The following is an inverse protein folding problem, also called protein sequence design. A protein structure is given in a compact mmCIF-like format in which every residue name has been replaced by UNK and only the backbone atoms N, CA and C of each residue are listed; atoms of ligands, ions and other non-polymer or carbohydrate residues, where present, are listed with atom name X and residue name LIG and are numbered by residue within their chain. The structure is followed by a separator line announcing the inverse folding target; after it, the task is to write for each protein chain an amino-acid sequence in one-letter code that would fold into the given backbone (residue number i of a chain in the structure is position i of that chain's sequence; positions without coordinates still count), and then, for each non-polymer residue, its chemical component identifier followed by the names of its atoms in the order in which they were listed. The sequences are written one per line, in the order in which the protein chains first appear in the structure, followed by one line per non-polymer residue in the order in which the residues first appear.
data_IF_078822235831
#
_entry.id   IF_078822235831
#
_cell.length_a   1.000
_cell.length_b   1.000
_cell.length_c   1.000
_cell.angle_alpha   90.00
_cell.angle_beta   90.00
_cell.angle_gamma   90.00
#
_symmetry.space_group_name_H-M   'P 1'
#
loop_
_entity.id
_entity.type
_entity.pdbx_description
1 polymer ?
#
# COMPACT_ATOMS: atom_id res chain seq x y z
N UNK A 1 -18.61 10.46 5.62
CA UNK A 1 -16.72 9.68 6.28
C UNK A 1 -15.42 11.08 6.42
N UNK A 2 -15.00 10.49 7.30
CA UNK A 2 -13.88 10.90 7.71
C UNK A 2 -12.65 10.34 7.66
N UNK A 3 -11.31 10.63 6.93
CA UNK A 3 -10.28 9.75 6.65
C UNK A 3 -9.29 9.61 8.38
N UNK A 4 -9.09 8.37 8.28
CA UNK A 4 -8.13 7.59 9.52
C UNK A 4 -6.94 7.46 9.09
N UNK A 5 -6.14 9.24 9.06
CA UNK A 5 -5.04 9.77 8.29
C UNK A 5 -3.92 8.52 8.72
N UNK A 6 -3.86 8.34 10.33
CA UNK A 6 -3.08 7.95 11.03
C UNK A 6 -2.88 5.96 10.23
N UNK A 7 -3.74 5.07 10.35
CA UNK A 7 -4.29 4.01 9.99
C UNK A 7 -3.66 3.72 8.65
N UNK A 8 -3.84 4.65 7.29
CA UNK A 8 -3.69 4.65 6.15
C UNK A 8 -2.46 5.57 5.91
N UNK A 9 -1.47 6.23 6.77
CA UNK A 9 -0.22 6.50 5.95
C UNK A 9 0.71 5.78 6.38
N UNK A 10 0.19 4.99 7.63
CA UNK A 10 0.95 3.78 8.27
C UNK A 10 1.27 2.74 6.87
N UNK A 11 -0.13 2.31 6.66
CA UNK A 11 0.09 0.96 5.49
C UNK A 11 0.82 1.63 4.02
N UNK A 12 0.25 3.07 4.04
CA UNK A 12 0.94 3.85 2.67
C UNK A 12 2.40 3.74 2.81
N UNK A 13 3.15 4.04 3.59
CA UNK A 13 4.90 3.87 4.00
C UNK A 13 5.26 2.45 4.05
N UNK A 14 4.51 1.84 4.58
CA UNK A 14 4.51 0.71 4.95
C UNK A 14 3.65 -0.63 4.24
N UNK A 15 3.71 0.02 2.68
CA UNK A 15 3.13 -0.86 1.55
C UNK A 15 3.53 -2.23 1.63
N UNK A 16 5.23 -2.40 2.02
CA UNK A 16 5.33 -4.00 1.77
C UNK A 16 4.65 -4.67 2.78
N UNK A 17 4.02 -4.41 3.48
CA UNK A 17 2.81 -4.86 4.88
C UNK A 17 1.90 -5.85 4.25
N UNK A 18 1.11 -4.89 3.09
CA UNK A 18 -0.21 -5.23 2.53
C UNK A 18 -0.11 -5.27 0.90
N UNK A 19 0.87 -4.95 0.41
CA UNK A 19 1.21 -4.98 -0.73
C UNK A 19 0.97 -6.60 -1.46
N UNK A 20 0.12 -6.89 -2.71
CA UNK A 20 0.02 -5.65 -3.92
C UNK A 20 -1.70 -4.78 -3.36
N UNK A 21 -2.17 -4.67 -1.94
CA UNK A 21 -3.34 -3.84 -1.40
C UNK A 21 -2.75 -2.34 -1.42
N UNK A 22 -3.67 -1.35 -2.23
CA UNK A 22 -3.38 -0.08 -1.91
C UNK A 22 -4.75 0.35 -1.21
N UNK A 23 -4.78 0.90 0.03
CA UNK A 23 -6.07 1.14 0.97
C UNK A 23 -6.38 2.51 1.38
N UNK A 24 -7.22 2.62 1.69
CA UNK A 24 -7.50 4.01 2.73
C UNK A 24 -8.60 3.64 3.66
N UNK A 25 -8.21 4.34 4.84
CA UNK A 25 -9.42 3.97 6.40
C UNK A 25 -10.04 4.84 6.52
N UNK A 26 -11.34 4.74 6.78
CA UNK A 26 -12.38 5.85 7.02
C UNK A 26 -13.13 5.95 8.23
N UNK A 27 -13.57 6.71 9.08
CA UNK A 27 -14.52 6.38 9.91
C UNK A 27 -16.11 6.94 8.93
N UNK A 28 -17.31 6.41 9.49
CA UNK A 28 -18.59 6.55 9.12
C UNK A 28 -19.08 5.98 10.70
N UNK A 29 -19.74 7.87 11.24
CA UNK A 29 -20.88 7.35 12.28
C UNK A 29 -22.22 7.37 11.71
N UNK A 30 -22.67 7.44 10.52
CA UNK A 30 -24.14 7.78 9.75
C UNK A 30 -24.02 6.97 8.77
N UNK A 31 -24.08 4.81 9.19
CA UNK A 31 -23.97 4.32 7.99
C UNK A 31 -25.22 4.30 6.80
N UNK A 32 -25.29 4.64 5.83
CA UNK A 32 -26.27 4.92 5.12
C UNK A 32 -26.83 3.96 4.06
N UNK A 33 -25.71 2.77 4.19
CA UNK A 33 -25.87 1.16 3.44
C UNK A 33 -25.03 2.11 1.62
N UNK A 34 -25.71 1.55 0.52
CA UNK A 34 -24.96 1.99 -1.13
C UNK A 34 -24.18 3.14 -0.68
N UNK A 35 -25.16 4.37 -0.88
CA UNK A 35 -24.45 5.63 -0.58
C UNK A 35 -23.29 5.93 0.58
N UNK A 36 -23.06 5.31 1.69
CA UNK A 36 -21.86 5.80 2.15
C UNK A 36 -20.71 4.52 1.60
N UNK A 37 -21.57 3.69 0.88
CA UNK A 37 -19.91 2.98 0.11
C UNK A 37 -19.98 3.92 -1.23
N UNK A 38 -20.43 4.75 -1.81
CA UNK A 38 -20.19 5.01 -3.16
C UNK A 38 -19.45 6.54 -2.42
N UNK A 39 -19.61 7.21 -1.38
CA UNK A 39 -19.04 8.04 -0.40
C UNK A 39 -17.53 7.53 -0.74
N UNK A 40 -17.54 6.65 0.15
CA UNK A 40 -16.25 5.73 0.85
C UNK A 40 -15.33 5.97 -0.42
N UNK A 41 -15.78 5.64 -1.84
CA UNK A 41 -14.69 5.08 -3.08
C UNK A 41 -14.95 6.99 -3.43
N UNK A 42 -14.92 7.52 -3.15
CA UNK A 42 -15.10 9.07 -3.49
C UNK A 42 -14.02 9.65 -2.42
N UNK A 43 -14.04 9.14 -1.51
CA UNK A 43 -13.27 10.24 -0.94
C UNK A 43 -11.71 8.94 -0.75
N UNK A 44 -11.62 8.27 -0.68
CA UNK A 44 -10.32 7.09 -1.42
C UNK A 44 -9.94 7.33 -2.41
N UNK A 45 -10.55 7.96 -3.60
CA UNK A 45 -10.10 8.90 -4.72
C UNK A 45 -9.64 10.41 -4.35
N UNK A 46 -10.45 10.90 -3.93
CA UNK A 46 -10.01 12.29 -3.38
C UNK A 46 -8.35 12.02 -2.19
N UNK A 47 -8.36 10.99 -1.49
CA UNK A 47 -7.09 10.54 -1.04
C UNK A 47 -6.11 10.22 -1.85
N UNK A 48 -6.31 9.55 -2.73
CA UNK A 48 -5.35 9.18 -3.93
C UNK A 48 -5.32 10.13 -5.05
N UNK A 49 -5.84 11.13 -5.51
CA UNK A 49 -5.32 12.45 -6.14
C UNK A 49 -4.86 13.47 -5.40
N UNK A 50 -5.03 14.07 -4.35
CA UNK A 50 -4.23 14.10 -3.05
C UNK A 50 -2.65 13.71 -2.99
N UNK A 51 -2.63 12.75 -2.46
CA UNK A 51 -1.23 11.94 -2.39
C UNK A 51 -0.77 11.81 -4.16
N UNK A 52 -1.15 11.93 -4.82
CA UNK A 52 -0.70 12.15 -6.51
C UNK A 52 0.06 13.27 -6.50
N UNK A 53 -0.61 14.23 -6.24
CA UNK A 53 -0.32 15.46 -6.43
C UNK A 53 1.66 15.93 -5.38
N UNK A 54 1.17 15.10 -4.42
CA UNK A 54 2.56 15.46 -3.55
C UNK A 54 3.66 15.04 -4.48
N UNK A 55 3.57 13.87 -5.28
CA UNK A 55 5.09 13.29 -5.91
C UNK A 55 4.83 14.04 -7.44
N UNK A 56 4.12 14.67 -7.73
CA UNK A 56 4.15 15.66 -9.26
C UNK A 56 3.53 17.09 -8.55
N UNK A 57 4.19 17.82 -7.87
CA UNK A 57 4.04 19.37 -7.34
C UNK A 57 4.00 20.16 -8.34
N UNK A 58 4.78 20.31 -9.33
CA UNK A 58 4.75 21.61 -10.42
C UNK A 58 3.19 21.08 -11.14
N UNK A 59 2.53 19.75 -11.00
CA UNK A 59 1.47 20.47 -11.84
C UNK A 59 0.05 20.96 -10.83
N UNK A 60 0.51 21.27 -9.81
CA UNK A 60 -0.66 21.93 -9.24
C UNK A 60 0.14 24.06 -8.26
N UNK A 61 -0.35 24.29 -9.17
CA UNK A 61 -0.13 25.98 -8.63
C UNK A 61 0.46 26.14 -7.39
N UNK A 62 1.46 26.64 -7.05
CA UNK A 62 2.07 27.32 -5.59
C UNK A 62 2.87 25.81 -4.21
N UNK A 63 2.24 24.36 -4.74
CA UNK A 63 2.00 23.68 -4.19
C UNK A 63 3.79 22.64 -4.00
N UNK A 64 4.33 23.17 -4.96
CA UNK A 64 5.86 22.70 -4.69
C UNK A 64 6.38 23.97 -3.83
N UNK A 65 6.21 24.96 -3.94
CA UNK A 65 7.06 25.84 -3.01
C UNK A 65 6.38 25.99 -1.54
N UNK A 66 4.92 25.32 -1.47
CA UNK A 66 4.33 24.77 -0.14
C UNK A 66 5.12 23.44 0.71
N UNK A 67 5.57 23.14 -0.18
CA UNK A 67 6.18 21.38 0.03
C UNK A 67 7.54 21.78 0.45
N UNK A 68 8.23 22.39 -0.34
CA UNK A 68 9.63 23.16 0.03
C UNK A 68 9.91 23.48 1.65
N UNK A 69 8.80 23.90 1.74
CA UNK A 69 8.65 24.88 3.51
C UNK A 69 8.72 23.64 4.86
N UNK A 70 7.95 22.44 4.14
CA UNK A 70 8.24 21.40 5.36
C UNK A 70 9.57 20.82 5.78
N UNK A 71 9.83 21.88 7.27
CA UNK A 71 11.17 20.96 7.48
C UNK A 71 11.36 19.47 7.38
N UNK A 72 12.33 18.72 6.81
CA UNK A 72 13.00 17.63 7.19
C UNK A 72 13.08 17.07 8.67
N UNK A 73 12.49 15.99 8.84
CA UNK A 73 12.41 15.28 10.05
C UNK A 73 13.36 14.47 10.44
N UNK A 74 14.49 15.06 11.31
CA UNK A 74 15.42 13.70 11.67
C UNK A 74 14.95 12.83 12.71
N UNK A 75 15.16 11.65 12.67
CA UNK A 75 14.73 11.04 13.45
C UNK A 75 16.21 9.95 14.17
N UNK A 76 16.09 9.28 15.07
CA UNK A 76 16.76 9.06 15.80
C UNK A 76 16.35 7.78 16.49
N UNK A 77 17.04 6.68 16.20
CA UNK A 77 15.89 5.02 16.48
C UNK A 77 16.50 4.58 18.07
N UNK A 78 15.47 4.56 19.01
CA UNK A 78 15.43 3.99 19.85
C UNK A 78 16.61 2.85 20.08
N UNK A 79 17.19 2.52 20.83
CA UNK A 79 18.48 1.73 21.70
C UNK A 79 17.87 0.23 20.75
N UNK A 80 16.15 -0.04 21.61
CA UNK A 80 15.42 -1.08 21.19
C UNK A 80 15.38 -1.32 19.83
N UNK A 81 14.87 -0.48 19.12
CA UNK A 81 14.42 -0.72 17.76
C UNK A 81 16.29 -0.65 16.73
N UNK A 82 16.76 -0.32 17.80
CA UNK A 82 18.49 -0.95 17.01
C UNK A 82 19.29 -1.85 17.31
N UNK A 83 18.53 -2.32 18.44
CA UNK A 83 19.45 -3.78 18.80
C UNK A 83 18.42 -5.03 18.26
N UNK A 84 17.38 -5.00 17.98
CA UNK A 84 16.14 -5.44 16.83
C UNK A 84 16.52 -5.41 15.46
N UNK A 85 17.09 -4.54 14.96
CA UNK A 85 17.91 -4.35 13.62
C UNK A 85 18.80 -5.17 13.67
N UNK A 86 19.92 -5.18 14.46
CA UNK A 86 20.68 -5.94 14.47
C UNK A 86 21.20 -7.14 14.63
N UNK A 87 19.82 -7.59 15.23
CA UNK A 87 19.58 -9.12 15.70
C UNK A 87 18.82 -9.71 14.64
N UNK A 88 18.46 -9.11 13.92
CA UNK A 88 17.68 -9.20 12.37
C UNK A 88 18.68 -9.85 11.21
N UNK A 89 19.86 -8.57 11.16
CA UNK A 89 20.75 -8.75 10.41
C UNK A 89 21.85 -10.04 10.35
N UNK A 90 22.33 -9.80 11.94
CA UNK A 90 22.99 -11.10 12.66
C UNK A 90 22.46 -12.64 11.88
N UNK A 91 21.01 -12.36 11.81
CA UNK A 91 20.16 -13.96 11.94
C UNK A 91 20.22 -13.91 10.34
N UNK A 92 20.19 -12.82 9.44
CA UNK A 92 20.16 -13.49 7.99
C UNK A 92 21.70 -13.76 7.70
N UNK A 93 22.49 -13.07 8.13
CA UNK A 93 23.65 -13.54 7.48
C UNK A 93 24.40 -14.61 7.82
N UNK A 94 23.73 -14.97 9.05
CA UNK A 94 23.87 -16.47 9.78
C UNK A 94 23.60 -17.61 8.51
N UNK A 95 22.08 -17.36 8.48
CA UNK A 95 21.23 -18.25 7.37
C UNK A 95 22.30 -18.26 6.14
N UNK A 96 22.66 -17.01 5.74
CA UNK A 96 23.45 -17.43 4.53
C UNK A 96 24.48 -17.68 4.44
N UNK A 97 25.26 -17.56 5.40
CA UNK A 97 26.34 -17.94 5.65
C UNK A 97 26.40 -19.47 5.75
N UNK A 98 25.39 -20.39 6.34
CA UNK A 98 25.67 -21.77 6.70
C UNK A 98 24.54 -22.25 5.10
N UNK A 99 23.78 -21.18 4.31
CA UNK A 99 23.52 -21.66 2.91
C UNK A 99 24.38 -21.98 2.09
N UNK A 100 25.63 -21.41 2.04
CA UNK A 100 26.57 -21.13 1.39
C UNK A 100 27.63 -22.02 1.67
N UNK A 101 27.85 -22.21 2.65
CA UNK A 101 28.98 -23.37 3.31
C UNK A 101 28.07 -24.62 2.61
N UNK A 102 26.80 -24.96 3.22
CA UNK A 102 26.23 -26.17 2.63
C UNK A 102 26.41 -26.53 1.34
N UNK A 103 26.21 -24.77 0.15
CA UNK A 103 26.19 -24.90 -1.11
C UNK A 103 27.83 -25.25 -1.92
N UNK A 104 28.76 -25.03 -1.21
CA UNK A 104 30.10 -25.25 -1.38
C UNK A 104 30.65 -26.32 -1.11
N UNK A 105 30.21 -27.41 -0.08
CA UNK A 105 30.15 -28.71 -0.39
C UNK A 105 29.56 -29.64 -0.80
N UNK A 106 28.47 -29.45 -1.38
CA UNK A 106 27.63 -30.44 -1.94
C UNK A 106 28.29 -30.44 -3.48
N UNK A 107 29.18 -29.29 -3.63
CA UNK A 107 29.61 -29.40 -4.92
C UNK A 107 31.27 -29.43 -4.83
N UNK A 108 31.85 -29.92 -3.98
CA UNK A 108 33.05 -30.56 -3.60
C UNK A 108 34.26 -29.27 -3.65
N UNK A 109 33.68 -28.03 -3.39
CA UNK A 109 34.73 -27.04 -3.47
C UNK A 109 35.51 -26.89 -1.95
N UNK A 110 36.38 -26.22 -2.01
CA UNK A 110 37.50 -25.28 -0.93
C UNK A 110 36.22 -24.51 -0.12
N UNK A 111 36.49 -24.58 1.22
CA UNK A 111 35.61 -23.94 2.04
C UNK A 111 36.80 -22.92 2.46
N UNK A 112 36.91 -21.52 2.29
CA UNK A 112 37.48 -21.15 2.80
C UNK A 112 37.15 -20.06 4.28
N UNK A 113 37.55 -20.52 5.03
CA UNK A 113 35.98 -20.18 6.22
C UNK A 113 36.57 -18.72 6.84
N UNK A 114 37.88 -18.11 6.60
CA UNK A 114 37.96 -16.74 7.42
C UNK A 114 38.35 -16.44 6.10
N UNK A 115 38.06 -16.08 4.90
CA UNK A 115 37.60 -15.24 3.83
C UNK A 115 35.81 -14.74 3.87
N UNK A 116 35.62 -16.30 4.06
CA UNK A 116 34.01 -16.08 4.32
C UNK A 116 33.43 -15.66 5.29
N UNK A 117 34.22 -15.59 6.96
CA UNK A 117 33.73 -14.74 7.74
C UNK A 117 34.18 -13.48 7.61
N UNK A 118 34.97 -12.91 7.34
CA UNK A 118 35.54 -11.60 6.93
C UNK A 118 34.32 -10.78 6.11
N UNK A 119 33.99 -11.43 4.90
CA UNK A 119 33.10 -11.26 4.02
C UNK A 119 31.45 -11.08 4.48
N UNK A 120 31.46 -11.58 5.70
CA UNK A 120 29.77 -11.85 6.20
C UNK A 120 29.73 -10.70 7.25
N UNK A 121 30.90 -10.46 8.20
CA UNK A 121 31.12 -9.10 9.10
C UNK A 121 30.81 -8.29 8.45
N UNK A 122 31.35 -8.21 7.27
CA UNK A 122 31.26 -6.38 6.45
C UNK A 122 29.75 -6.67 5.77
N UNK A 123 29.16 -7.64 5.26
CA UNK A 123 27.74 -7.66 5.25
C UNK A 123 26.74 -7.47 6.51
N UNK A 124 26.97 -8.02 7.03
CA UNK A 124 26.25 -7.36 8.67
C UNK A 124 26.39 -6.12 8.98
N UNK A 125 27.34 -5.45 8.36
CA UNK A 125 27.80 -3.88 9.00
C UNK A 125 26.89 -3.14 8.01
N UNK A 126 27.18 -3.43 6.65
CA UNK A 126 26.21 -2.66 5.63
C UNK A 126 24.71 -3.27 5.99
N UNK A 127 24.38 -4.43 6.30
CA UNK A 127 22.73 -4.75 6.27
C UNK A 127 22.44 -3.78 7.18
N UNK A 128 22.95 -3.50 8.09
CA UNK A 128 22.66 -3.50 9.85
C UNK A 128 22.09 -1.63 9.33
N UNK A 129 23.90 -1.13 8.81
CA UNK A 129 23.30 0.42 8.52
C UNK A 129 22.27 0.75 7.26
N UNK A 130 22.00 -0.36 6.25
CA UNK A 130 20.82 0.04 5.44
C UNK A 130 19.62 0.27 6.20
N UNK A 131 19.52 -1.19 6.90
CA UNK A 131 17.85 -1.16 7.78
C UNK A 131 18.00 -0.15 8.42
N UNK A 132 18.84 0.55 9.09
CA UNK A 132 18.69 1.36 10.05
C UNK A 132 18.68 3.05 9.47
N UNK A 133 18.77 3.08 7.97
CA UNK A 133 18.46 4.12 7.48
C UNK A 133 17.27 3.73 6.64
N UNK A 134 16.81 2.81 6.11
CA UNK A 134 15.56 2.37 5.64
C UNK A 134 14.38 2.63 6.94
N UNK A 135 14.62 2.45 8.09
CA UNK A 135 13.56 2.35 9.48
C UNK A 135 13.74 3.89 9.49
N UNK A 136 14.38 5.12 10.10
CA UNK A 136 14.44 5.91 10.11
C UNK A 136 14.06 7.04 8.50
N UNK A 137 14.03 6.53 7.42
CA UNK A 137 13.19 7.52 7.18
C UNK A 137 11.92 7.23 6.42
N UNK A 138 11.42 5.58 6.88
CA UNK A 138 9.99 5.23 6.78
C UNK A 138 9.40 6.00 8.55
N UNK A 139 9.94 6.28 9.84
CA UNK A 139 9.54 7.04 11.04
C UNK A 139 10.04 8.25 10.35
N UNK A 140 10.34 8.92 9.62
CA UNK A 140 10.39 10.48 9.04
C UNK A 140 9.12 10.68 8.49
N UNK A 141 9.13 9.82 6.97
CA UNK A 141 7.69 9.73 6.45
C UNK A 141 6.46 9.80 7.24
N UNK A 142 6.54 8.75 8.20
CA UNK A 142 5.47 8.96 9.16
C UNK A 142 4.90 10.27 9.95
N UNK A 143 6.08 10.87 10.28
CA UNK A 143 6.21 12.14 10.86
C UNK A 143 5.94 13.21 9.65
N UNK A 144 6.41 13.48 8.74
CA UNK A 144 5.94 14.41 7.91
C UNK A 144 4.63 14.51 6.73
N UNK A 145 4.27 12.87 6.76
CA UNK A 145 3.33 12.96 5.68
C UNK A 145 1.90 13.18 5.64
N UNK A 146 1.37 13.59 7.25
CA UNK A 146 0.20 14.29 7.83
C UNK A 146 0.64 15.81 7.17
N UNK A 147 1.71 16.39 7.54
CA UNK A 147 2.02 17.96 7.27
C UNK A 147 2.01 18.06 5.93
N UNK A 148 2.86 17.52 4.77
CA UNK A 148 2.45 17.35 3.43
C UNK A 148 1.23 16.82 2.89
N UNK A 149 0.28 16.18 3.75
CA UNK A 149 -1.05 15.77 2.79
C UNK A 149 -2.04 16.99 3.31
N UNK A 150 -1.77 17.92 3.90
CA UNK A 150 -2.95 19.20 5.08
C UNK A 150 -2.44 20.14 3.94
N UNK A 151 -1.38 20.38 2.91
CA UNK A 151 -1.16 21.45 1.91
C UNK A 151 -1.80 21.21 1.36
N UNK A 152 -2.29 19.77 1.06
CA UNK A 152 -2.85 19.13 -0.74
C UNK A 152 -4.38 19.48 -0.19
N UNK A 153 -4.96 20.13 0.48
CA UNK A 153 -6.09 20.31 1.07
C UNK A 153 -7.48 21.19 -0.20
N UNK A 154 -6.36 21.96 -1.13
CA UNK A 154 -7.16 22.54 -2.32
C UNK A 154 -7.17 21.53 -3.43
N UNK A 155 -6.23 20.61 -3.76
CA UNK A 155 -6.46 19.60 -4.52
C UNK A 155 -7.42 18.54 -4.67
N UNK A 156 -8.62 18.97 -5.85
CA UNK A 156 -9.46 18.33 -5.76
C UNK A 156 -9.84 17.12 -6.96
N UNK A 157 -10.53 16.47 -6.87
CA UNK A 157 -10.97 15.67 -7.82
C UNK A 157 -11.92 16.20 -9.23
N UNK A 158 -11.61 16.00 -10.17
CA UNK A 158 -12.57 16.75 -11.08
C UNK A 158 -13.68 15.66 -11.68
N UNK A 159 -14.94 16.72 -11.54
CA UNK A 159 -16.19 15.97 -12.11
C UNK A 159 -16.48 15.91 -13.26
N UNK A 160 -16.81 15.24 -13.97
CA UNK A 160 -17.26 15.18 -15.07
C UNK A 160 -18.31 14.80 -16.31
N UNK A 161 -19.06 14.83 -17.07
CA UNK A 161 -20.03 13.97 -17.53
C UNK A 161 -19.74 12.84 -18.73
N UNK A 162 -18.12 12.95 -18.48
CA UNK A 162 -17.61 11.82 -19.84
C UNK A 162 -17.99 10.65 -19.69
N UNK A 163 -18.21 9.80 -20.88
CA UNK A 163 -18.58 8.69 -20.39
C UNK A 163 -17.22 6.99 -20.88
N UNK A 164 -15.94 7.83 -21.01
CA UNK A 164 -15.27 7.31 -21.72
C UNK A 164 -13.64 8.04 -21.33
N UNK A 165 -12.56 7.60 -20.16
CA UNK A 165 -11.42 8.07 -19.68
C UNK A 165 -10.37 7.43 -20.27
N UNK A 166 -10.32 6.82 -21.43
CA UNK A 166 -9.69 6.46 -22.13
C UNK A 166 -7.95 7.70 -22.44
N UNK A 167 -8.55 8.22 -22.74
CA UNK A 167 -7.41 9.89 -23.26
C UNK A 167 -6.97 10.45 -22.35
N UNK A 168 -8.06 10.27 -20.91
CA UNK A 168 -7.23 11.35 -20.02
C UNK A 168 -5.80 9.85 -19.05
N UNK A 169 -4.57 10.24 -19.81
CA UNK A 169 -3.73 10.54 -18.97
C UNK A 169 -3.16 10.74 -18.01
N UNK A 170 -2.78 9.92 -16.34
CA UNK A 170 -2.35 10.66 -15.55
C UNK A 170 -3.09 11.90 -14.36
N UNK A 171 -2.69 12.45 -13.95
CA UNK A 171 -3.16 13.64 -13.15
C UNK A 171 -3.69 14.51 -13.65
N UNK A 172 -4.91 15.23 -13.19
CA UNK A 172 -5.56 14.81 -12.13
C UNK A 172 -6.13 13.71 -11.91
N UNK A 173 -6.87 13.15 -11.22
CA UNK A 173 -7.87 12.17 -11.16
C UNK A 173 -9.62 12.76 -11.74
N UNK A 174 -10.28 12.36 -12.71
CA UNK A 174 -11.00 12.81 -13.53
C UNK A 174 -12.22 11.29 -13.21
N UNK A 175 -13.15 11.99 -13.21
CA UNK A 175 -14.44 10.51 -12.75
C UNK A 175 -15.95 11.32 -12.82
N UNK A 176 -16.50 10.46 -13.22
CA UNK A 176 -18.51 10.40 -13.72
C UNK A 176 -19.05 9.75 -12.26
N UNK A 177 -19.42 10.46 -11.18
CA UNK A 177 -20.39 9.63 -10.37
C UNK A 177 -21.61 8.94 -10.78
N UNK A 178 -22.09 8.85 -12.31
CA UNK A 178 -23.27 8.85 -12.63
C UNK A 178 -23.00 6.97 -13.03
N UNK A 179 -21.47 6.71 -13.46
CA UNK A 179 -21.22 5.46 -13.65
C UNK A 179 -20.63 5.06 -12.65
N UNK A 180 -20.52 5.09 -11.32
CA UNK A 180 -20.40 4.33 -10.31
C UNK A 180 -21.53 3.48 -10.12
N UNK A 181 -21.35 1.92 -10.41
CA UNK A 181 -22.11 1.23 -10.16
C UNK A 181 -21.47 0.07 -9.31
N UNK A 182 -21.54 -0.10 -8.26
CA UNK A 182 -21.18 -0.97 -6.80
C UNK A 182 -22.25 -2.24 -6.78
N UNK A 183 -21.27 -3.59 -7.09
CA UNK A 183 -22.54 -4.99 -6.84
C UNK A 183 -21.81 -5.11 -5.27
N UNK A 184 -22.99 -5.60 -4.59
CA UNK A 184 -22.95 -6.30 -3.21
C UNK A 184 -21.74 -7.62 -3.24
N UNK A 185 -20.88 -8.15 -2.53
CA UNK A 185 -20.55 -9.40 -2.23
C UNK A 185 -20.55 -10.17 -1.30
N UNK A 186 -20.80 -11.10 -0.95
CA UNK A 186 -21.04 -11.85 0.23
C UNK A 186 -19.46 -11.73 0.98
N UNK A 187 -19.46 -11.74 2.41
CA UNK A 187 -18.03 -12.05 2.87
C UNK A 187 -17.66 -13.57 2.73
N UNK A 188 -18.39 -14.09 2.55
CA UNK A 188 -18.25 -15.24 2.13
C UNK A 188 -17.29 -15.62 0.87
N UNK A 189 -18.15 -15.01 0.31
CA UNK A 189 -17.56 -15.03 -1.53
C UNK A 189 -16.22 -14.10 -1.74
N UNK A 190 -16.25 -12.59 -1.11
CA UNK A 190 -15.00 -12.08 -1.38
C UNK A 190 -13.43 -12.63 -0.72
N UNK A 191 -14.09 -13.21 0.32
CA UNK A 191 -12.94 -14.23 1.15
C UNK A 191 -12.60 -15.28 0.34
N UNK A 192 -13.49 -16.28 -0.42
CA UNK A 192 -13.46 -17.40 -1.18
C UNK A 192 -11.82 -17.61 -1.73
N UNK A 193 -11.65 -19.29 -1.67
CA UNK A 193 -10.46 -19.58 -1.89
C UNK A 193 -10.55 -19.64 -3.57
N UNK A 194 -9.35 -19.06 -4.36
CA UNK A 194 -9.26 -18.59 -5.82
C UNK A 194 -10.65 -17.81 -6.18
N UNK A 195 -11.47 -16.92 -5.37
CA UNK A 195 -12.07 -15.92 -5.54
C UNK A 195 -11.39 -14.79 -6.45
N UNK A 196 -12.29 -13.62 -6.94
CA UNK A 196 -11.31 -12.72 -7.44
C UNK A 196 -10.47 -11.48 -6.61
N UNK A 197 -10.78 -11.63 -5.20
CA UNK A 197 -10.07 -10.66 -4.72
C UNK A 197 -8.82 -11.48 -4.33
N UNK A 198 -8.94 -12.70 -3.99
CA UNK A 198 -7.38 -13.96 -3.87
C UNK A 198 -6.71 -13.93 -5.01
N UNK A 199 -7.27 -14.26 -5.82
CA UNK A 199 -6.71 -13.95 -7.66
C UNK A 199 -6.05 -12.66 -7.63
N UNK A 200 -6.40 -11.41 -7.70
CA UNK A 200 -6.07 -10.60 -7.68
C UNK A 200 -4.61 -10.59 -7.24
N UNK A 201 -4.66 -10.34 -5.93
CA UNK A 201 -4.06 -10.82 -4.96
C UNK A 201 -2.87 -11.23 -5.08
N UNK A 202 -2.80 -12.70 -5.47
CA UNK A 202 -1.91 -13.62 -6.19
C UNK A 202 -0.97 -13.23 -7.38
N UNK A 203 -1.95 -12.27 -8.23
CA UNK A 203 -1.31 -12.00 -9.72
C UNK A 203 -0.43 -11.06 -9.54
N UNK A 204 -0.27 -10.26 -8.72
CA UNK A 204 0.52 -9.23 -9.23
C UNK A 204 2.20 -9.33 -8.85
N UNK A 205 3.12 -8.72 -10.07
CA UNK A 205 4.17 -8.40 -10.11
C UNK A 205 5.18 -9.62 -9.91
N UNK A 206 5.11 -10.34 -10.81
CA UNK A 206 6.08 -11.83 -10.87
C UNK A 206 6.86 -11.81 -9.21
N UNK A 207 5.97 -11.63 -8.74
CA UNK A 207 6.48 -11.90 -7.32
C UNK A 207 5.52 -12.91 -6.62
N UNK A 208 5.08 -14.03 -6.82
CA UNK A 208 4.39 -15.13 -6.13
C UNK A 208 4.50 -15.13 -4.76
N UNK A 209 2.90 -14.01 -4.87
CA UNK A 209 2.29 -13.62 -3.51
C UNK A 209 1.74 -15.38 -3.01
N UNK A 210 1.67 -16.16 -2.02
CA UNK A 210 1.20 -17.10 -1.73
C UNK A 210 0.20 -16.90 -0.91
N UNK A 211 -0.45 -18.02 -0.66
CA UNK A 211 -1.78 -17.90 -0.37
C UNK A 211 -1.48 -18.17 1.77
N UNK A 212 -0.82 -17.71 1.57
CA UNK A 212 -0.20 -17.67 3.59
C UNK A 212 0.24 -16.15 3.63
N UNK A 213 0.55 -15.81 2.15
CA UNK A 213 0.62 -13.98 2.61
C UNK A 213 -0.73 -13.16 2.38
N UNK A 214 -1.53 -13.83 1.63
CA UNK A 214 -3.07 -13.30 1.59
C UNK A 214 -3.72 -13.82 3.00
N UNK A 215 -3.59 -14.64 3.66
CA UNK A 215 -4.26 -14.94 4.79
C UNK A 215 -3.87 -14.29 5.74
N UNK A 216 -2.44 -13.74 5.57
CA UNK A 216 -1.22 -12.90 7.10
C UNK A 216 -2.19 -11.59 6.64
N UNK A 217 -2.46 -10.73 5.44
CA UNK A 217 -2.86 -9.59 4.64
C UNK A 217 -3.85 -9.40 5.69
N UNK A 218 -4.68 -10.36 5.06
CA UNK A 218 -6.33 -10.03 5.67
C UNK A 218 -6.61 -10.51 7.02
N UNK A 219 -5.95 -11.22 7.37
CA UNK A 219 -5.72 -10.95 9.17
C UNK A 219 -5.63 -9.69 9.92
N UNK A 220 -4.40 -8.94 9.35
CA UNK A 220 -4.56 -7.88 9.73
C UNK A 220 -5.11 -6.67 9.38
N UNK A 221 -6.06 -6.77 8.09
CA UNK A 221 -7.19 -5.76 7.61
C UNK A 221 -8.36 -6.72 7.76
N UNK A 222 -8.96 -7.63 8.21
CA UNK A 222 -10.03 -7.97 8.19
C UNK A 222 -9.76 -9.12 9.39
N UNK A 223 -9.34 -8.85 10.70
CA UNK A 223 -9.57 -10.09 11.88
C UNK A 223 -11.00 -10.61 12.15
N UNK A 224 -11.96 -9.52 11.69
CA UNK A 224 -13.43 -10.30 11.96
C UNK A 224 -14.13 -9.90 10.67
N UNK A 225 -14.71 -10.83 9.96
CA UNK A 225 -15.25 -10.83 8.84
C UNK A 225 -16.61 -11.15 8.55
N UNK A 226 -17.47 -11.75 10.13
CA UNK A 226 -18.58 -11.85 9.86
C UNK A 226 -19.57 -10.92 9.45
N UNK A 227 -19.20 -9.36 9.78
CA UNK A 227 -19.97 -8.01 10.13
C UNK A 227 -19.54 -7.37 9.06
N UNK A 228 -18.95 -7.53 7.87
CA UNK A 228 -18.36 -6.68 6.84
C UNK A 228 -19.48 -7.06 5.52
N UNK A 229 -19.86 -5.50 5.13
CA UNK A 229 -20.67 -5.11 4.13
C UNK A 229 -19.80 -4.82 2.75
N UNK A 230 -19.79 -5.58 1.90
CA UNK A 230 -18.55 -5.37 1.31
C UNK A 230 -19.47 -4.96 -0.62
N UNK A 231 -18.87 -3.96 -1.08
CA UNK A 231 -19.30 -3.84 -2.44
C UNK A 231 -17.83 -3.87 -3.35
N UNK A 232 -17.86 -4.59 -4.88
CA UNK A 232 -16.84 -4.40 -5.65
C UNK A 232 -17.50 -3.09 -6.75
N UNK A 233 -16.67 -2.57 -6.90
CA UNK A 233 -17.28 -1.44 -8.35
C UNK A 233 -16.56 -1.28 -9.21
N UNK A 234 -17.45 -0.82 -10.49
CA UNK A 234 -16.96 -1.01 -11.89
C UNK A 234 -15.56 0.07 -12.00
N UNK A 235 -14.41 -0.06 -12.33
CA UNK A 235 -13.70 0.85 -12.45
C UNK A 235 -13.50 2.05 -13.96
N UNK A 236 -14.47 1.81 -14.46
CA UNK A 236 -14.62 2.43 -15.77
C UNK A 236 -15.17 3.87 -15.38
N UNK A 237 -15.87 4.91 -14.42
CA UNK A 237 -15.99 5.81 -13.98
C UNK A 237 -15.22 6.63 -13.97
N UNK A 238 -13.82 6.31 -13.66
CA UNK A 238 -12.58 7.04 -13.78
C UNK A 238 -11.14 6.55 -14.59
N UNK A 239 -10.52 8.05 -14.40
CA UNK A 239 -9.13 7.47 -15.45
C UNK A 239 -8.23 7.17 -14.64
N UNK A 240 -8.33 6.88 -13.16
CA UNK A 240 -7.55 6.84 -12.68
C UNK A 240 -6.79 5.16 -12.48
N UNK A 241 -7.50 4.21 -13.07
CA UNK A 241 -7.55 2.89 -13.33
C UNK A 241 -6.97 2.49 -14.88
N UNK A 242 -7.07 3.25 -15.70
CA UNK A 242 -6.50 2.97 -16.98
C UNK A 242 -5.32 2.74 -17.22
N UNK A 243 -4.71 2.91 -16.51
CA UNK A 243 -2.92 1.55 -16.21
C UNK A 243 -3.42 -0.03 -16.13
N UNK A 244 -3.74 -0.36 -14.60
CA UNK A 244 -4.16 -1.45 -14.98
C UNK A 244 -5.08 -2.19 -15.51
N UNK A 245 -6.40 -1.40 -16.07
CA UNK A 245 -7.31 -1.83 -16.97
C UNK A 245 -6.61 -2.16 -18.41
N UNK A 246 -5.43 -1.74 -19.07
CA UNK A 246 -4.76 -1.93 -20.21
C UNK A 246 -4.02 -2.70 -19.85
N UNK A 247 -3.43 -3.34 -18.85
CA UNK A 247 -2.54 -4.55 -18.37
C UNK A 247 -3.48 -5.55 -17.95
N UNK A 248 -3.38 -6.36 -16.72
CA UNK A 248 -3.76 -6.95 -16.89
C UNK A 248 -5.55 -7.31 -15.66
N UNK A 249 -5.45 -5.85 -15.21
CA UNK A 249 -6.73 -5.33 -14.57
C UNK A 249 -7.05 -4.45 -13.47
N UNK A 250 -7.78 -3.66 -13.18
CA UNK A 250 -7.87 -3.01 -12.32
C UNK A 250 -9.18 -3.46 -10.94
N UNK A 251 -9.17 -3.28 -9.83
CA UNK A 251 -10.06 -3.91 -9.03
C UNK A 251 -10.01 -3.06 -7.88
N UNK A 252 -11.51 -2.78 -7.40
CA UNK A 252 -11.65 -1.89 -6.24
C UNK A 252 -12.77 -2.36 -6.08
N UNK A 253 -12.96 -2.03 -4.20
CA UNK A 253 -13.91 -2.41 -3.10
C UNK A 253 -13.77 -1.82 -1.91
N UNK A 254 -14.88 -1.00 -1.78
CA UNK A 254 -15.37 -0.70 -0.09
C UNK A 254 -15.74 -1.71 0.94
N UNK A 255 -15.29 -2.14 1.86
CA UNK A 255 -15.32 -2.71 3.03
C UNK A 255 -16.46 -2.23 3.97
N UNK A 256 -16.78 -1.91 4.69
CA UNK A 256 -17.72 -1.68 5.66
C UNK A 256 -17.30 -2.79 6.88
N UNK A 257 -17.03 -2.08 8.57
CA UNK A 257 -16.79 -2.92 9.32
C UNK A 257 -18.06 -2.44 10.05
N UNK A 258 -18.88 -3.06 10.34
CA UNK A 258 -19.89 -2.52 11.57
C UNK A 258 -20.08 -2.36 12.77
N UNK A 259 -18.99 -3.10 13.60
CA UNK A 259 -18.58 -3.00 14.74
C UNK A 259 -17.55 -1.78 14.54
N UNK A 260 -16.62 -2.02 14.52
CA UNK A 260 -15.80 -0.98 14.10
C UNK A 260 -16.26 0.60 13.74
N UNK A 261 -16.99 0.71 12.67
CA UNK A 261 -17.76 1.67 12.38
C UNK A 261 -16.81 2.38 11.50
N UNK A 262 -16.01 1.65 10.78
CA UNK A 262 -15.36 2.25 9.55
C UNK A 262 -15.28 1.59 8.25
N UNK A 263 -15.14 2.10 7.25
CA UNK A 263 -14.51 2.19 6.08
C UNK A 263 -13.12 1.22 5.99
N UNK A 264 -12.85 0.36 4.91
CA UNK A 264 -11.65 0.25 4.41
C UNK A 264 -11.66 -0.12 2.56
N UNK A 265 -11.17 0.91 1.94
CA UNK A 265 -11.41 0.85 0.54
C UNK A 265 -10.58 0.83 0.17
N UNK A 266 -9.90 -0.42 -0.39
CA UNK A 266 -8.89 -0.58 -1.37
C UNK A 266 -9.41 -1.37 -2.93
N UNK A 267 -7.90 -1.11 -3.54
CA UNK A 267 -7.68 -1.37 -4.79
C UNK A 267 -6.64 -2.33 -5.17
N UNK A 268 -6.30 -3.31 -5.65
CA UNK A 268 -5.88 -4.14 -6.96
C UNK A 268 -5.33 -3.49 -8.29
N UNK A 269 -4.50 -2.82 -8.86
CA UNK A 269 -4.00 -3.05 -9.98
C UNK A 269 -3.03 -4.07 -10.47
N UNK A 270 -3.43 -4.51 -11.42
CA UNK A 270 -2.34 -5.61 -12.09
C UNK A 270 -1.50 -5.09 -13.18
N UNK A 271 -0.52 -4.53 -13.00
CA UNK A 271 -0.05 -3.45 -14.33
C UNK A 271 1.44 -4.50 -13.98
N UNK A 272 1.83 -4.71 -15.57
CA UNK A 272 2.87 -5.37 -15.70
C UNK A 272 3.87 -4.46 -16.04
N UNK A 273 5.04 -4.04 -15.85
CA UNK A 273 5.94 -2.81 -15.85
C UNK A 273 7.36 -3.26 -17.57
#
# INVERSE_FOLDING_TARGET
MELLEKETFYHRINRQIIEPIHGAFFKEEQYQGYASHQEAVLAFLTYMNRVWSIGIPHLVPGLKEKLDQVPRVEVTLSPEVEARIEAGATAQVEADRKAEIKYLKDRKRHVDYEKLQKRFEESKQELTKIRKEVRKGREAALKEMPQLYELTNEVALVYTKDTSFEAYTGFPIRLNPEMMQGTEVASEDFFAENGEYELAFRSYLQVHRTKEDFQRVNQLLFPEKKELVIYQWNTDFTNSYNGGRKDDGAYLWSIYDRKKQQFIVIDIELIIP
#
